data_IF_102986215012
#
_entry.id   IF_102986215012
#
_cell.length_a   1.000
_cell.length_b   1.000
_cell.length_c   1.000
_cell.angle_alpha   90.00
_cell.angle_beta   90.00
_cell.angle_gamma   90.00
#
_symmetry.space_group_name_H-M   'P 1'
#
loop_
_entity.id
_entity.type
_entity.pdbx_description
1 polymer ?
#
# COMPACT_ATOMS: atom_id res chain seq x y z
N UNK A 1 42.43 -7.25 38.88
CA UNK A 1 42.73 -6.69 37.22
C UNK A 1 41.47 -7.47 36.52
N UNK A 2 40.47 -5.87 36.29
CA UNK A 2 39.45 -6.13 35.35
C UNK A 2 39.38 -5.80 34.16
N UNK A 3 40.02 -7.11 33.01
CA UNK A 3 39.86 -6.65 31.79
C UNK A 3 38.74 -5.64 31.12
N UNK A 4 38.95 -4.24 30.90
CA UNK A 4 37.87 -3.88 29.78
C UNK A 4 37.71 -4.39 28.51
N UNK A 5 36.47 -4.94 28.24
CA UNK A 5 36.03 -5.29 27.25
C UNK A 5 35.93 -4.28 25.83
N UNK A 6 36.63 -4.35 24.35
CA UNK A 6 36.60 -3.01 23.73
C UNK A 6 35.11 -3.04 23.47
N UNK A 7 34.95 -1.76 23.28
CA UNK A 7 34.14 -0.79 22.57
C UNK A 7 33.82 -1.36 21.19
N UNK A 8 32.40 -1.63 20.52
CA UNK A 8 31.98 -2.29 18.98
C UNK A 8 32.30 -1.32 18.47
N UNK A 9 32.63 -1.27 17.32
CA UNK A 9 33.48 -0.59 15.98
C UNK A 9 32.55 0.23 15.22
N UNK A 10 32.58 2.00 15.66
CA UNK A 10 31.76 3.11 15.21
C UNK A 10 31.47 2.71 13.64
N UNK A 11 30.13 2.51 13.54
CA UNK A 11 29.43 2.26 12.00
C UNK A 11 30.34 3.60 10.93
N UNK A 12 30.74 2.52 9.95
CA UNK A 12 31.24 3.52 8.93
C UNK A 12 30.52 4.95 8.34
N UNK A 13 30.57 5.91 8.28
CA UNK A 13 30.10 6.88 8.07
C UNK A 13 28.79 6.67 6.34
N UNK A 14 29.61 5.75 5.64
CA UNK A 14 28.77 5.84 4.38
C UNK A 14 27.27 4.88 4.58
N UNK A 15 27.51 3.97 5.50
CA UNK A 15 26.35 3.12 5.71
C UNK A 15 25.10 3.49 6.35
N UNK A 16 24.92 4.62 6.86
CA UNK A 16 24.04 5.32 7.38
C UNK A 16 23.27 6.26 6.31
N UNK A 17 23.86 6.72 5.60
CA UNK A 17 23.29 7.88 4.56
C UNK A 17 22.48 6.69 3.33
N UNK A 18 22.93 6.29 3.13
CA UNK A 18 22.21 4.66 1.92
C UNK A 18 21.09 4.21 3.26
N UNK A 19 21.11 4.11 3.78
CA UNK A 19 19.77 3.39 4.70
C UNK A 19 18.80 4.36 4.80
N UNK A 20 19.29 6.05 5.58
CA UNK A 20 18.27 7.37 5.06
C UNK A 20 17.88 7.00 3.68
N UNK A 21 18.22 7.25 3.08
CA UNK A 21 18.20 7.47 1.25
C UNK A 21 16.93 6.45 0.98
N UNK A 22 16.91 4.83 1.48
CA UNK A 22 15.89 3.76 1.46
C UNK A 22 14.81 3.80 2.41
N UNK A 23 14.89 4.58 3.63
CA UNK A 23 14.03 4.69 4.37
C UNK A 23 12.82 6.23 3.70
N UNK A 24 13.51 7.03 2.93
CA UNK A 24 12.97 7.87 2.43
C UNK A 24 12.31 7.51 1.11
N UNK A 25 12.88 6.46 0.48
CA UNK A 25 12.32 5.37 -1.00
C UNK A 25 11.40 5.09 -0.05
N UNK A 26 11.12 3.97 0.48
CA UNK A 26 10.28 3.34 1.28
C UNK A 26 8.64 4.40 1.47
N UNK A 27 9.17 5.40 2.57
CA UNK A 27 8.21 6.31 3.10
C UNK A 27 7.32 7.09 1.55
N UNK A 28 7.80 7.47 0.38
CA UNK A 28 7.36 8.31 -0.46
C UNK A 28 6.50 7.35 -1.36
N UNK A 29 7.39 5.87 -1.08
CA UNK A 29 6.44 5.05 -1.48
C UNK A 29 4.82 4.44 -1.21
N UNK A 30 4.79 4.35 0.16
CA UNK A 30 3.37 4.71 0.76
C UNK A 30 3.32 5.85 0.20
N UNK A 31 2.96 7.66 0.30
CA UNK A 31 2.85 8.37 -0.36
C UNK A 31 1.92 8.07 -1.68
N UNK A 32 3.11 7.55 -2.48
CA UNK A 32 2.38 7.24 -3.48
C UNK A 32 0.97 6.43 -3.48
N UNK A 33 1.29 4.84 -2.90
CA UNK A 33 0.57 3.77 -2.76
C UNK A 33 -1.12 4.44 -2.02
N UNK A 34 -0.88 4.71 -1.17
CA UNK A 34 -2.24 5.84 -0.63
C UNK A 34 -2.78 6.56 -1.38
N UNK A 35 -2.09 7.86 -1.86
CA UNK A 35 -2.96 8.78 -2.45
C UNK A 35 -3.62 7.98 -4.26
N UNK A 36 -2.66 7.16 -5.13
CA UNK A 36 -3.15 6.24 -5.96
C UNK A 36 -4.46 5.73 -5.51
N UNK A 37 -4.59 5.11 -4.48
CA UNK A 37 -5.34 4.36 -4.08
C UNK A 37 -6.85 5.24 -3.44
N UNK A 38 -6.06 6.53 -3.19
CA UNK A 38 -7.60 7.56 -2.86
C UNK A 38 -8.40 8.03 -4.50
N UNK A 39 -7.22 8.45 -5.18
CA UNK A 39 -7.33 8.73 -6.49
C UNK A 39 -8.43 7.41 -7.48
N UNK A 40 -8.30 6.22 -6.85
CA UNK A 40 -8.88 4.91 -8.01
C UNK A 40 -9.84 4.83 -6.79
N UNK A 41 -10.41 5.02 -5.61
CA UNK A 41 -11.39 4.09 -5.06
C UNK A 41 -12.38 5.59 -5.19
N UNK A 42 -12.11 6.90 -5.19
CA UNK A 42 -13.00 8.31 -5.25
C UNK A 42 -13.50 8.61 -6.25
N UNK A 43 -12.33 7.94 -7.59
CA UNK A 43 -13.48 8.15 -8.79
C UNK A 43 -14.19 7.16 -8.83
N UNK A 44 -14.17 6.33 -8.69
CA UNK A 44 -15.40 5.17 -9.00
C UNK A 44 -16.94 5.17 -8.16
N UNK A 45 -16.58 6.32 -6.71
CA UNK A 45 -17.73 6.90 -6.22
C UNK A 45 -18.96 7.30 -7.14
N UNK A 46 -18.71 7.50 -8.03
CA UNK A 46 -19.61 8.10 -9.05
C UNK A 46 -20.59 7.41 -9.99
N UNK A 47 -19.52 6.23 -10.36
CA UNK A 47 -20.00 5.35 -11.19
C UNK A 47 -20.78 4.38 -10.40
N UNK A 48 -20.22 3.64 -8.97
CA UNK A 48 -20.78 2.69 -8.36
C UNK A 48 -22.99 2.43 -8.29
N UNK A 49 -22.99 1.54 -8.55
CA UNK A 49 -24.55 1.78 -8.56
C UNK A 49 -25.13 1.38 -7.00
N UNK A 50 -24.36 0.40 -6.47
CA UNK A 50 -24.83 0.23 -5.15
C UNK A 50 -24.12 0.75 -3.75
N UNK A 51 -25.49 1.39 -2.80
CA UNK A 51 -25.08 2.44 -2.15
C UNK A 51 -23.86 2.09 -0.86
N UNK A 52 -24.39 1.00 -0.67
CA UNK A 52 -23.55 0.14 0.66
C UNK A 52 -21.80 0.08 0.16
N UNK A 53 -21.55 -0.09 -1.27
CA UNK A 53 -19.93 -0.02 -1.71
C UNK A 53 -19.65 1.51 -1.99
N UNK A 54 -20.84 2.20 -2.31
CA UNK A 54 -20.19 3.95 -2.76
C UNK A 54 -19.75 4.19 -1.60
N UNK A 55 -20.94 4.15 -0.20
CA UNK A 55 -20.21 4.50 0.99
C UNK A 55 -18.93 3.81 1.21
N UNK A 56 -18.57 2.67 1.14
CA UNK A 56 -17.01 2.47 2.08
C UNK A 56 -16.37 2.91 0.98
N UNK A 57 -16.68 2.83 -0.39
CA UNK A 57 -15.56 3.28 -1.00
C UNK A 57 -15.12 4.91 -0.78
N UNK A 58 -16.23 5.40 -0.74
CA UNK A 58 -15.86 7.23 -0.06
C UNK A 58 -15.28 7.08 1.14
N UNK A 59 -15.77 6.38 2.39
CA UNK A 59 -14.79 5.96 3.65
C UNK A 59 -13.31 5.61 2.97
N UNK A 60 -13.61 4.87 2.68
CA UNK A 60 -11.78 3.89 2.29
C UNK A 60 -10.93 4.98 1.69
N UNK A 61 -11.35 5.73 1.02
CA UNK A 61 -10.70 6.62 -0.29
C UNK A 61 -10.57 8.00 1.04
N UNK A 62 -11.09 8.45 1.83
CA UNK A 62 -10.64 9.20 2.70
C UNK A 62 -9.68 8.97 3.77
N UNK A 63 -9.83 7.61 4.04
CA UNK A 63 -8.95 7.02 4.78
C UNK A 63 -7.54 7.05 3.88
N UNK A 64 -7.44 6.61 2.86
CA UNK A 64 -6.41 6.82 1.91
C UNK A 64 -5.54 8.23 1.88
N UNK A 65 -6.38 9.13 1.80
CA UNK A 65 -6.18 10.54 1.53
C UNK A 65 -5.33 10.87 3.34
N UNK A 66 -6.30 10.63 3.88
CA UNK A 66 -5.26 10.57 5.72
C UNK A 66 -4.05 9.79 5.84
N UNK A 67 -3.99 8.87 5.51
CA UNK A 67 -2.62 8.36 5.21
C UNK A 67 -1.51 8.33 4.23
N UNK A 68 -1.78 9.15 3.21
CA UNK A 68 -0.72 9.50 2.74
C UNK A 68 -0.61 11.29 3.31
N UNK A 69 -1.04 11.72 3.83
CA UNK A 69 -1.05 12.70 4.72
C UNK A 69 -0.02 12.67 6.07
N UNK A 70 -0.09 11.53 6.42
CA UNK A 70 0.49 10.76 8.00
C UNK A 70 2.18 10.63 7.05
N UNK A 71 2.03 9.69 6.02
CA UNK A 71 3.44 9.37 5.86
C UNK A 71 4.13 10.10 5.30
N UNK A 72 3.23 11.87 4.84
CA UNK A 72 3.95 13.06 4.19
C UNK A 72 4.88 13.82 5.06
N UNK A 73 5.09 13.22 6.33
CA UNK A 73 5.41 13.70 7.64
C UNK A 73 6.28 13.29 8.18
N UNK A 74 6.64 12.42 7.68
CA UNK A 74 7.46 11.61 7.75
C UNK A 74 8.99 11.44 6.44
N UNK A 75 8.26 12.26 5.58
CA UNK A 75 10.03 12.96 4.09
C UNK A 75 10.55 14.17 4.59
N UNK A 76 11.83 14.43 4.29
CA UNK A 76 12.78 15.72 4.55
C UNK A 76 11.59 17.21 4.05
N UNK A 77 11.14 17.74 5.00
CA UNK A 77 10.62 19.15 4.02
C UNK A 77 12.17 20.38 4.23
N UNK A 78 13.06 19.74 3.20
CA UNK A 78 13.78 20.72 2.60
C UNK A 78 13.67 21.23 0.92
N UNK A 79 14.10 22.67 1.17
CA UNK A 79 14.14 23.19 -0.23
C UNK A 79 15.00 22.11 -1.16
N UNK A 80 15.31 21.67 -2.35
CA UNK A 80 15.41 20.93 -3.26
C UNK A 80 15.97 19.46 -2.96
N UNK A 81 15.14 19.01 -1.87
CA UNK A 81 14.53 17.46 -1.75
C UNK A 81 13.40 16.97 -2.78
N UNK A 82 14.09 16.08 -4.12
CA UNK A 82 13.01 15.68 -4.54
C UNK A 82 13.25 14.18 -3.61
N UNK A 83 11.53 13.79 -3.85
CA UNK A 83 11.49 12.23 -3.47
C UNK A 83 11.95 11.20 -4.10
N UNK A 84 13.09 10.39 -3.99
CA UNK A 84 13.47 9.35 -4.51
C UNK A 84 12.43 8.53 -5.32
N UNK A 85 12.67 7.97 -6.70
CA UNK A 85 11.58 7.10 -7.08
C UNK A 85 11.40 5.75 -5.86
N UNK A 86 9.95 5.04 -6.46
CA UNK A 86 10.30 3.61 -5.54
C UNK A 86 11.35 3.38 -5.23
N UNK A 87 12.01 2.66 -4.07
CA UNK A 87 12.60 1.94 -3.99
C UNK A 87 11.86 0.57 -4.07
N UNK A 88 12.57 -0.46 -4.43
CA UNK A 88 12.32 -2.25 -4.77
C UNK A 88 11.24 -2.33 -4.04
N UNK A 89 10.21 -2.94 -4.54
CA UNK A 89 9.16 -3.37 -3.69
C UNK A 89 7.68 -3.12 -4.09
N UNK A 90 7.88 -1.80 -4.80
CA UNK A 90 6.49 -1.09 -5.36
C UNK A 90 5.55 -1.27 -6.33
N UNK A 91 6.87 -1.67 -7.20
CA UNK A 91 6.82 -1.72 -8.86
C UNK A 91 5.21 -2.57 -9.39
N UNK A 92 4.97 -3.92 -8.70
CA UNK A 92 4.04 -4.92 -9.08
C UNK A 92 2.56 -4.25 -8.20
N UNK A 93 2.35 -3.62 -7.21
CA UNK A 93 1.46 -2.62 -6.61
C UNK A 93 1.10 -1.32 -7.34
N UNK A 94 1.91 -1.26 -8.53
CA UNK A 94 1.59 0.63 -8.66
C UNK A 94 1.69 -0.24 -10.35
N UNK A 95 1.90 -1.61 -10.93
CA UNK A 95 0.87 -1.86 -12.05
C UNK A 95 -0.17 -2.92 -12.21
N UNK A 96 -0.66 -2.91 -10.55
CA UNK A 96 -1.77 -3.54 -10.82
C UNK A 96 -2.41 -2.12 -10.37
N UNK A 97 -2.69 -1.14 -9.53
CA UNK A 97 -3.18 0.17 -9.58
C UNK A 97 -3.44 0.61 -10.83
N UNK A 98 -2.51 0.96 -11.18
CA UNK A 98 -2.67 1.18 -13.10
C UNK A 98 -3.23 0.48 -14.15
N UNK A 99 -3.28 -1.06 -14.01
CA UNK A 99 -4.47 -1.50 -14.65
C UNK A 99 -6.04 -1.23 -14.15
N UNK A 100 -5.89 -1.15 -12.73
CA UNK A 100 -7.31 -0.72 -12.33
C UNK A 100 -7.74 0.31 -12.86
N UNK A 101 -6.60 1.61 -12.90
CA UNK A 101 -6.99 2.70 -13.36
C UNK A 101 -7.60 2.83 -14.82
N UNK A 102 -6.49 2.00 -15.78
CA UNK A 102 -6.75 2.16 -17.52
C UNK A 102 -7.81 1.49 -17.70
N UNK A 103 -8.89 0.67 -17.27
CA UNK A 103 -9.63 -0.22 -17.49
C UNK A 103 -10.51 0.51 -17.14
N UNK A 104 -11.85 0.63 -18.01
CA UNK A 104 -13.06 1.19 -17.32
C UNK A 104 -14.03 -0.18 -17.40
N UNK A 105 -13.56 -0.96 -16.01
CA UNK A 105 -14.08 -1.57 -15.40
C UNK A 105 -15.43 -2.11 -15.95
N UNK A 106 -15.93 -3.23 -16.33
CA UNK A 106 -17.82 -2.77 -16.78
C UNK A 106 -18.96 -3.03 -15.45
N UNK A 107 -17.87 -3.69 -14.52
CA UNK A 107 -18.92 -3.77 -13.06
C UNK A 107 -18.16 -3.91 -11.84
N UNK A 108 -19.07 -3.64 -10.88
CA UNK A 108 -18.89 -3.19 -9.37
C UNK A 108 -17.80 -4.38 -8.84
N UNK A 109 -17.97 -5.85 -9.29
CA UNK A 109 -17.31 -7.13 -8.92
C UNK A 109 -15.57 -6.97 -9.14
N UNK A 110 -15.74 -6.50 -10.63
CA UNK A 110 -13.79 -7.02 -10.89
C UNK A 110 -13.42 -5.91 -10.15
N UNK A 111 -13.86 -4.43 -9.65
CA UNK A 111 -13.44 -3.15 -8.80
C UNK A 111 -12.25 -3.61 -7.55
N UNK A 112 -13.79 -4.63 -6.85
CA UNK A 112 -13.43 -4.77 -5.75
C UNK A 112 -12.84 -5.90 -5.47
N UNK A 113 -12.67 -6.52 -6.41
CA UNK A 113 -11.72 -8.13 -6.48
C UNK A 113 -10.15 -7.51 -6.53
N UNK A 114 -10.36 -6.61 -7.78
CA UNK A 114 -8.60 -5.91 -7.37
C UNK A 114 -8.38 -5.09 -6.24
N UNK A 115 -9.14 -4.25 -5.82
CA UNK A 115 -9.17 -3.40 -5.06
C UNK A 115 -9.04 -4.27 -3.24
N UNK A 116 -9.63 -5.16 -3.45
CA UNK A 116 -9.94 -6.33 -1.91
C UNK A 116 -8.64 -7.35 -2.04
N UNK A 117 -8.90 -7.82 -3.21
CA UNK A 117 -7.81 -8.91 -2.70
C UNK A 117 -7.18 -9.18 -3.38
N UNK A 118 -6.72 -8.23 -4.50
CA UNK A 118 -4.87 -8.14 -4.52
C UNK A 118 -4.62 -6.70 -4.03
N UNK A 119 -4.83 -5.52 -4.14
CA UNK A 119 -4.03 -4.18 -3.74
C UNK A 119 -4.03 -4.20 -2.44
N UNK A 120 -5.55 -4.05 -1.54
CA UNK A 120 -5.71 -4.10 -0.26
C UNK A 120 -4.77 -5.21 0.74
N UNK A 121 -4.50 -6.39 0.42
CA UNK A 121 -4.16 -7.39 0.90
C UNK A 121 -2.71 -7.39 0.62
N UNK A 122 -2.33 -7.07 -0.41
CA UNK A 122 -0.76 -6.85 -0.62
C UNK A 122 -0.35 -5.26 0.20
N UNK A 123 -1.08 -4.77 0.61
CA UNK A 123 -0.77 -3.31 1.07
C UNK A 123 -0.39 -4.10 2.48
N UNK A 124 -1.53 -5.05 3.27
CA UNK A 124 -1.72 -5.01 4.79
C UNK A 124 -0.68 -5.88 4.95
N UNK A 125 -0.07 -6.90 3.86
CA UNK A 125 0.83 -7.30 3.84
C UNK A 125 2.80 -6.63 4.02
N UNK A 126 2.91 -5.63 2.95
CA UNK A 126 3.82 -4.43 3.01
C UNK A 126 3.77 -3.78 4.57
N UNK A 127 2.49 -3.08 5.16
CA UNK A 127 2.51 -2.59 6.25
C UNK A 127 2.85 -3.37 7.31
N UNK A 128 2.41 -4.62 7.32
CA UNK A 128 2.59 -5.77 8.50
C UNK A 128 4.31 -5.66 8.21
N UNK A 129 4.98 -5.96 7.65
CA UNK A 129 6.28 -6.63 7.34
C UNK A 129 7.39 -5.60 7.73
N UNK A 130 6.74 -4.10 7.42
CA UNK A 130 7.75 -2.62 8.12
C UNK A 130 7.12 -2.31 8.97
N UNK A 131 6.32 -3.17 9.86
CA UNK A 131 6.22 -3.11 11.05
C UNK A 131 6.70 -3.88 12.08
N UNK A 132 7.02 -4.89 11.55
CA UNK A 132 7.80 -6.12 12.09
C UNK A 132 8.97 -5.91 11.84
N UNK A 133 9.72 -4.87 11.02
CA UNK A 133 11.12 -4.74 10.98
C UNK A 133 11.72 -3.37 11.42
N UNK A 134 10.47 -2.46 12.02
CA UNK A 134 10.65 -1.09 12.25
C UNK A 134 10.95 -1.24 14.31
N UNK A 135 12.36 -0.70 14.31
CA UNK A 135 12.61 -0.75 15.42
C UNK A 135 11.85 0.50 16.46
N UNK A 136 10.90 0.39 17.34
CA UNK A 136 10.17 1.22 17.87
C UNK A 136 11.16 1.82 19.28
N UNK A 137 12.39 1.84 19.19
CA UNK A 137 13.17 2.32 20.06
C UNK A 137 14.34 3.49 19.02
N UNK A 138 14.16 3.35 17.88
CA UNK A 138 14.43 4.14 16.76
C UNK A 138 13.91 5.10 16.21
N UNK A 139 12.86 4.85 15.74
CA UNK A 139 11.81 5.22 15.18
C UNK A 139 10.71 5.04 15.16
N UNK A 140 10.23 5.60 16.63
CA UNK A 140 8.84 5.15 17.27
C UNK A 140 8.08 5.55 16.36
N UNK A 141 8.25 6.86 15.89
CA UNK A 141 7.29 8.19 15.17
C UNK A 141 6.83 6.93 13.96
N UNK A 142 7.43 6.35 12.92
CA UNK A 142 6.83 5.90 11.76
C UNK A 142 6.52 4.33 12.45
N UNK A 143 7.07 3.57 13.90
CA UNK A 143 6.02 2.80 14.12
C UNK A 143 4.80 2.81 14.47
N UNK A 144 4.54 4.42 15.15
CA UNK A 144 2.91 4.76 15.23
C UNK A 144 2.43 5.02 13.95
N UNK A 145 2.59 5.77 12.92
CA UNK A 145 1.62 5.60 11.97
C UNK A 145 1.80 4.43 11.00
N UNK A 146 2.74 3.33 11.20
CA UNK A 146 2.65 2.29 10.69
C UNK A 146 1.70 1.45 11.41
N UNK A 147 1.45 1.63 12.52
CA UNK A 147 0.21 1.18 13.32
C UNK A 147 -1.10 1.82 12.47
N UNK A 148 -0.99 2.53 13.03
CA UNK A 148 -2.55 3.22 12.60
C UNK A 148 -3.06 2.83 11.54
N UNK A 149 -2.63 3.17 10.25
CA UNK A 149 -2.28 3.03 9.09
C UNK A 149 -2.69 1.73 8.82
N UNK A 150 -1.79 0.79 9.40
CA UNK A 150 -2.21 -1.37 9.41
C UNK A 150 -3.59 -1.38 9.60
N UNK A 151 -4.40 -0.83 11.11
CA UNK A 151 -4.85 -0.87 11.50
C UNK A 151 -6.22 -0.81 10.63
N UNK A 152 -6.16 0.32 10.13
CA UNK A 152 -7.46 0.81 9.55
C UNK A 152 -7.67 0.15 8.02
N UNK A 153 -6.50 0.12 7.35
CA UNK A 153 -5.92 -0.75 6.22
C UNK A 153 -6.78 -2.20 6.42
N UNK A 154 -6.60 -2.75 7.48
CA UNK A 154 -7.27 -4.47 7.88
C UNK A 154 -8.75 -4.36 8.07
N UNK A 155 -9.79 -3.34 8.33
CA UNK A 155 -10.66 -2.84 8.74
C UNK A 155 -11.15 -2.74 7.36
N UNK A 156 -10.96 -1.72 6.45
CA UNK A 156 -10.89 -1.78 5.32
C UNK A 156 -10.82 -2.76 4.32
N UNK A 157 -10.34 -3.40 4.54
CA UNK A 157 -9.40 -5.03 3.79
C UNK A 157 -10.89 -5.55 4.00
N UNK A 158 -11.48 -6.03 5.32
CA UNK A 158 -12.16 -7.03 5.75
C UNK A 158 -13.73 -6.53 5.66
N UNK A 159 -13.94 -5.17 5.27
CA UNK A 159 -15.76 -4.85 4.73
C UNK A 159 -15.48 -4.53 3.33
N UNK A 160 -14.25 -4.63 2.70
CA UNK A 160 -14.34 -4.29 1.15
C UNK A 160 -14.46 -5.97 0.77
N UNK A 161 -13.69 -6.84 1.22
CA UNK A 161 -14.23 -8.41 1.01
C UNK A 161 -15.50 -8.64 1.36
N UNK A 162 -16.10 -8.62 2.07
CA UNK A 162 -17.27 -8.46 3.00
C UNK A 162 -18.16 -8.01 1.78
N UNK A 163 -18.36 -6.73 1.11
CA UNK A 163 -18.78 -6.27 0.06
C UNK A 163 -18.67 -6.63 -0.73
N UNK A 164 -17.85 -7.37 -1.80
CA UNK A 164 -17.65 -8.21 -2.88
C UNK A 164 -18.56 -9.77 -2.06
N UNK A 165 -18.45 -10.44 -1.57
CA UNK A 165 -18.99 -11.53 -1.18
C UNK A 165 -20.53 -11.51 -1.44
N UNK A 166 -21.20 -10.09 -0.79
CA UNK A 166 -22.62 -9.71 -0.68
C UNK A 166 -23.04 -9.50 -2.55
N UNK A 167 -21.91 -9.39 -3.67
CA UNK A 167 -22.39 -9.23 -4.67
C UNK A 167 -21.59 -10.64 -5.71
N UNK A 168 -21.52 -11.75 -5.20
CA UNK A 168 -20.95 -12.98 -5.79
C UNK A 168 -22.32 -13.76 -5.62
N UNK A 169 -23.57 -13.70 -6.37
CA UNK A 169 -25.12 -13.86 -6.27
C UNK A 169 -25.13 -14.92 -7.18
N UNK A 170 -23.74 -14.91 -8.82
CA UNK A 170 -24.50 -15.70 -9.92
C UNK A 170 -22.83 -16.13 -10.23
N UNK A 171 -23.01 -17.15 -10.51
CA UNK A 171 -21.43 -18.04 -11.44
C UNK A 171 -20.49 -17.05 -12.30
N UNK A 172 -21.52 -15.81 -12.84
CA UNK A 172 -20.89 -15.12 -14.12
C UNK A 172 -19.99 -14.15 -13.42
N UNK A 173 -20.26 -13.47 -11.90
CA UNK A 173 -20.01 -12.54 -10.74
C UNK A 173 -18.97 -12.71 -10.40
N UNK A 174 -18.99 -14.51 -9.77
CA UNK A 174 -17.71 -15.41 -9.50
C UNK A 174 -16.81 -15.22 -10.09
N UNK A 175 -17.11 -15.58 -12.05
CA UNK A 175 -16.07 -15.80 -12.62
C UNK A 175 -15.39 -14.72 -12.47
N UNK A 176 -16.02 -13.44 -13.21
CA UNK A 176 -15.54 -12.17 -13.42
C UNK A 176 -14.71 -11.38 -12.48
N UNK A 177 -15.04 -12.45 -11.19
CA UNK A 177 -13.71 -11.93 -10.08
C UNK A 177 -12.86 -12.28 -9.47
N UNK A 178 -12.89 -13.81 -9.78
CA UNK A 178 -11.53 -14.87 -9.96
C UNK A 178 -10.94 -14.50 -11.20
N UNK A 179 -11.42 -14.18 -12.21
CA UNK A 179 -10.57 -13.72 -13.60
C UNK A 179 -9.78 -13.15 -13.53
N UNK A 180 -10.60 -11.52 -12.66
CA UNK A 180 -9.77 -10.04 -12.46
C UNK A 180 -8.84 -10.60 -11.28
N UNK A 181 -8.95 -11.64 -10.28
CA UNK A 181 -7.75 -11.26 -9.29
C UNK A 181 -6.76 -12.35 -9.90
N UNK A 182 -6.82 -13.20 -10.43
CA UNK A 182 -5.61 -14.16 -11.28
C UNK A 182 -5.21 -12.85 -12.24
N UNK A 183 -6.02 -12.36 -13.37
CA UNK A 183 -5.17 -11.13 -13.81
C UNK A 183 -3.91 -10.69 -13.61
N UNK A 184 -4.54 -9.75 -12.27
CA UNK A 184 -3.45 -8.96 -11.07
C UNK A 184 -2.37 -9.94 -10.42
N UNK A 185 -2.74 -10.87 -10.36
CA UNK A 185 -1.67 -11.68 -9.72
C UNK A 185 -0.69 -11.95 -10.63
N UNK A 186 -1.12 -12.35 -11.70
CA UNK A 186 0.04 -12.63 -12.79
C UNK A 186 0.51 -11.51 -13.40
N UNK A 187 -0.08 -10.48 -13.29
CA UNK A 187 0.83 -8.76 -14.10
C UNK A 187 1.99 -8.49 -12.70
N UNK A 188 1.66 -8.81 -11.23
CA UNK A 188 2.52 -8.45 -10.60
C UNK A 188 3.38 -9.68 -10.43
N UNK A 189 3.31 -10.69 -10.49
CA UNK A 189 4.32 -11.55 -10.68
C UNK A 189 5.45 -11.68 -11.93
N UNK A 190 4.48 -11.10 -12.91
CA UNK A 190 5.60 -10.58 -14.12
C UNK A 190 6.74 -9.59 -13.87
N UNK A 191 6.01 -8.46 -13.19
CA UNK A 191 6.72 -7.60 -12.94
C UNK A 191 7.86 -7.78 -12.42
N UNK A 192 7.35 -8.50 -10.83
CA UNK A 192 8.74 -9.33 -10.07
C UNK A 192 9.79 -9.86 -11.07
N UNK A 193 9.60 -10.36 -11.73
CA UNK A 193 10.56 -11.06 -12.73
C UNK A 193 11.29 -10.49 -13.89
N UNK A 194 10.73 -9.10 -14.17
CA UNK A 194 11.42 -8.22 -14.51
C UNK A 194 12.43 -7.31 -14.23
N UNK A 195 12.47 -6.94 -13.07
CA UNK A 195 13.13 -6.43 -12.39
C UNK A 195 14.31 -6.83 -11.75
N UNK A 196 15.77 -6.62 -12.50
CA UNK A 196 17.06 -7.44 -12.44
C UNK A 196 17.86 -7.21 -10.83
#
# INVERSE_FOLDING_TARGET
>A
MTATSPLPPVASPGAGTASLYENDRRIAGYVRLERTRFELLGGWVVSTAELEVKQALERHAHHHAWHASLWEQHLPRRSGYEAPASGHGGGDLDACLASLAAEELPDTVERLAGAYRVVAARAVATYAEHLSTTSVVSDPAVARTCRLVLADQLDDWREGEALLQSLLDSDDRIDRAAHRQAGLEKLSRKHLAAEP
#
